data_IF_579118817366
#
_entry.id   IF_579118817366
#
_cell.length_a   1.000
_cell.length_b   1.000
_cell.length_c   1.000
_cell.angle_alpha   90.00
_cell.angle_beta   90.00
_cell.angle_gamma   90.00
#
_symmetry.space_group_name_H-M   'P 1'
#
loop_
_entity.id
_entity.type
_entity.pdbx_description
1 polymer ?
#
# COMPACT_ATOMS: atom_id res chain seq x y z
N UNK A 1 16.00 37.42 -10.21
CA UNK A 1 16.78 36.19 -11.13
C UNK A 1 17.34 34.55 -10.89
N UNK A 2 16.50 33.84 -11.24
CA UNK A 2 16.89 32.73 -11.27
C UNK A 2 18.23 31.99 -11.95
N UNK A 3 19.16 31.69 -11.23
CA UNK A 3 20.07 31.67 -11.97
C UNK A 3 20.53 29.82 -12.50
N UNK A 4 20.54 29.53 -13.52
CA UNK A 4 20.81 27.96 -14.06
C UNK A 4 21.36 27.48 -13.24
N UNK A 5 22.25 27.58 -12.60
CA UNK A 5 22.98 26.07 -12.02
C UNK A 5 21.97 26.08 -10.43
N UNK A 6 20.39 26.93 -10.12
CA UNK A 6 19.65 26.74 -8.84
C UNK A 6 18.82 25.75 -9.90
N UNK A 7 18.45 26.11 -10.91
CA UNK A 7 17.56 24.83 -11.86
C UNK A 7 18.09 23.11 -12.11
N UNK A 8 19.72 23.51 -12.04
CA UNK A 8 20.35 22.40 -12.69
C UNK A 8 20.58 21.24 -10.80
N UNK A 9 20.18 22.41 -10.07
CA UNK A 9 20.84 21.58 -8.19
C UNK A 9 19.70 21.05 -8.11
N UNK A 10 17.96 21.61 -8.62
CA UNK A 10 17.09 21.28 -7.74
C UNK A 10 17.12 19.94 -7.44
N UNK A 11 16.95 19.38 -6.69
CA UNK A 11 16.93 17.97 -6.11
C UNK A 11 15.60 17.13 -7.34
N UNK A 12 15.38 15.97 -7.27
CA UNK A 12 14.01 15.49 -7.95
C UNK A 12 13.32 14.81 -6.89
N UNK A 13 12.38 15.21 -6.74
CA UNK A 13 11.36 14.90 -5.64
C UNK A 13 10.81 13.26 -6.03
N UNK A 14 11.38 12.39 -5.18
CA UNK A 14 10.67 11.16 -5.43
C UNK A 14 10.03 10.18 -4.59
N UNK A 15 8.82 9.49 -4.70
CA UNK A 15 7.89 9.16 -4.36
C UNK A 15 8.53 7.45 -4.19
N UNK A 16 8.47 6.65 -3.34
CA UNK A 16 8.43 5.35 -3.18
C UNK A 16 6.95 4.81 -2.40
N UNK A 17 6.47 4.48 -3.29
CA UNK A 17 5.18 3.59 -2.59
C UNK A 17 5.45 1.97 -2.77
N UNK A 18 5.01 1.91 -1.72
CA UNK A 18 4.71 -0.02 -1.05
C UNK A 18 3.31 -0.38 -0.92
N UNK A 19 2.67 -1.22 -1.54
CA UNK A 19 1.75 -2.20 -1.25
C UNK A 19 1.82 -2.87 -0.06
N UNK A 20 0.79 -2.90 1.29
CA UNK A 20 1.05 -3.84 2.27
C UNK A 20 0.78 -5.42 1.98
N UNK A 21 -0.42 -6.01 1.74
CA UNK A 21 -0.58 -7.26 1.56
C UNK A 21 -0.15 -7.67 0.60
N UNK A 22 0.84 -9.23 0.78
CA UNK A 22 1.41 -9.63 0.43
C UNK A 22 2.55 -9.39 -0.57
N UNK A 23 2.57 -7.90 0.07
CA UNK A 23 4.20 -7.11 -0.67
C UNK A 23 4.64 -7.07 0.47
N UNK A 24 4.58 -6.63 1.58
CA UNK A 24 5.87 -6.09 3.02
C UNK A 24 5.18 -7.84 3.98
N UNK A 25 3.92 -8.23 3.89
CA UNK A 25 3.37 -9.35 5.10
C UNK A 25 2.40 -10.20 4.26
N UNK A 26 2.10 -10.96 5.26
CA UNK A 26 0.93 -12.08 4.45
C UNK A 26 0.52 -12.22 6.12
N UNK A 27 -0.83 -12.24 6.15
CA UNK A 27 -1.83 -12.18 7.02
C UNK A 27 -2.57 -13.41 7.12
N UNK A 28 -3.00 -13.92 8.35
CA UNK A 28 -4.32 -14.61 8.00
C UNK A 28 -5.61 -13.60 7.92
N UNK A 29 -6.58 -13.48 6.93
CA UNK A 29 -7.47 -12.57 6.94
C UNK A 29 -8.53 -13.40 5.34
N UNK A 30 -9.46 -13.49 5.59
CA UNK A 30 -10.79 -13.73 5.17
C UNK A 30 -11.73 -12.92 4.49
N UNK A 31 -12.13 -13.31 2.80
CA UNK A 31 -13.23 -12.42 2.50
C UNK A 31 -14.52 -13.00 2.53
N UNK A 32 -15.55 -12.45 2.98
CA UNK A 32 -16.62 -13.07 3.41
C UNK A 32 -17.86 -13.20 2.25
N UNK A 33 -18.11 -13.53 1.44
CA UNK A 33 -19.21 -13.22 0.44
C UNK A 33 -20.44 -13.28 0.86
N UNK A 34 -21.30 -12.98 0.90
CA UNK A 34 -22.33 -12.49 1.04
C UNK A 34 -23.56 -12.72 0.15
N UNK A 35 -24.48 -13.40 0.64
CA UNK A 35 -25.59 -13.16 -0.26
C UNK A 35 -27.00 -13.49 0.66
N UNK A 36 -28.05 -12.57 0.31
CA UNK A 36 -28.95 -12.36 1.50
C UNK A 36 -28.76 -12.65 2.66
N UNK A 37 -27.88 -11.61 3.06
CA UNK A 37 -27.19 -10.82 4.45
C UNK A 37 -26.33 -12.40 5.01
N UNK A 38 -26.24 -13.39 4.80
CA UNK A 38 -25.68 -15.04 5.13
C UNK A 38 -24.07 -15.02 4.06
N UNK A 39 -23.22 -15.19 4.99
CA UNK A 39 -21.47 -15.65 4.27
C UNK A 39 -22.30 -17.30 4.08
N UNK A 40 -21.62 -16.95 2.36
CA UNK A 40 -22.18 -18.32 1.92
C UNK A 40 -20.46 -18.60 1.31
N UNK A 41 -19.61 -18.27 1.24
CA UNK A 41 -18.61 -18.26 1.37
C UNK A 41 -17.18 -17.49 1.79
N UNK A 42 -16.25 -18.34 2.13
CA UNK A 42 -14.83 -17.02 2.72
C UNK A 42 -13.84 -17.57 1.51
N UNK A 43 -13.20 -16.34 1.06
CA UNK A 43 -11.71 -16.26 0.05
C UNK A 43 -10.97 -15.88 0.78
N UNK A 44 -9.24 -16.50 0.33
CA UNK A 44 -8.08 -15.72 0.56
C UNK A 44 -8.34 -14.66 -0.52
N UNK A 45 -6.78 -13.69 -0.24
CA UNK A 45 -6.63 -13.03 -0.77
C UNK A 45 -6.27 -13.20 -2.09
N UNK A 46 -5.98 -14.57 -3.19
CA UNK A 46 -5.72 -14.72 -4.02
C UNK A 46 -7.03 -15.57 -4.55
N UNK A 47 -7.53 -16.55 -3.85
CA UNK A 47 -8.65 -16.56 -4.27
C UNK A 47 -9.90 -15.56 -4.45
N UNK A 48 -10.01 -14.30 -4.16
CA UNK A 48 -10.64 -12.87 -3.97
C UNK A 48 -10.33 -12.77 -5.65
N UNK A 49 -9.08 -12.38 -5.96
CA UNK A 49 -8.53 -11.70 -6.96
C UNK A 49 -8.56 -12.30 -8.48
N UNK A 50 -9.17 -13.59 -8.53
CA UNK A 50 -9.62 -14.25 -9.59
C UNK A 50 -11.72 -14.82 -9.50
N UNK A 51 -12.14 -14.34 -8.37
CA UNK A 51 -13.43 -14.44 -8.01
C UNK A 51 -14.29 -13.45 -8.68
N UNK A 52 -14.98 -14.56 -9.75
CA UNK A 52 -16.04 -13.67 -10.44
C UNK A 52 -17.73 -13.62 -9.36
N UNK A 53 -17.94 -12.19 -9.10
CA UNK A 53 -19.42 -12.44 -7.85
C UNK A 53 -20.64 -12.42 -8.97
N UNK A 54 -21.18 -13.33 -8.50
CA UNK A 54 -22.56 -13.63 -8.96
C UNK A 54 -23.64 -12.51 -8.69
N UNK A 55 -24.66 -12.45 -9.33
CA UNK A 55 -25.41 -10.92 -9.02
C UNK A 55 -26.12 -11.48 -7.37
N UNK A 56 -26.16 -10.35 -6.60
CA UNK A 56 -26.40 -10.31 -5.60
C UNK A 56 -25.68 -10.44 -4.35
N UNK A 57 -24.32 -11.05 -4.88
CA UNK A 57 -23.39 -11.23 -3.98
C UNK A 57 -22.66 -9.78 -3.88
N UNK A 58 -21.87 -9.60 -2.88
CA UNK A 58 -21.33 -8.62 -1.71
C UNK A 58 -20.28 -9.05 -0.83
N UNK A 59 -18.95 -8.59 -0.88
CA UNK A 59 -18.16 -8.70 0.03
C UNK A 59 -17.73 -8.08 1.12
N UNK A 60 -17.47 -8.72 2.90
CA UNK A 60 -17.22 -8.70 3.78
C UNK A 60 -15.67 -8.87 4.43
N UNK A 61 -15.20 -7.74 4.18
CA UNK A 61 -13.86 -7.60 4.43
C UNK A 61 -13.45 -7.01 6.36
N UNK A 62 -14.03 -7.53 6.78
CA UNK A 62 -13.94 -7.23 8.26
C UNK A 62 -12.62 -7.86 9.18
N UNK A 63 -12.12 -8.61 8.30
CA UNK A 63 -10.75 -9.18 8.94
C UNK A 63 -9.54 -8.27 8.46
N UNK A 64 -9.34 -7.59 7.06
CA UNK A 64 -8.42 -6.75 7.63
C UNK A 64 -9.12 -5.48 8.47
N UNK A 65 -9.96 -5.08 9.40
CA UNK A 65 -10.10 -4.35 10.01
C UNK A 65 -9.95 -4.02 10.92
N UNK A 66 -9.44 -5.21 11.72
CA UNK A 66 -8.92 -5.56 13.01
C UNK A 66 -7.25 -5.88 12.66
N UNK A 67 -6.74 -6.47 14.20
CA UNK A 67 -5.20 -6.40 14.15
C UNK A 67 -5.11 -7.71 13.50
N UNK A 68 -3.57 -7.50 12.96
CA UNK A 68 -3.32 -8.88 12.03
C UNK A 68 -3.10 -10.16 12.52
N UNK A 69 -3.36 -11.28 12.19
CA UNK A 69 -3.30 -12.34 12.57
C UNK A 69 -2.22 -13.15 11.76
N UNK A 70 -1.61 -13.96 12.90
CA UNK A 70 -0.42 -14.44 12.62
C UNK A 70 0.41 -13.90 11.18
N UNK A 71 0.90 -12.66 11.03
CA UNK A 71 1.43 -11.97 9.93
C UNK A 71 3.43 -12.06 10.07
N UNK A 72 3.18 -13.07 8.60
CA UNK A 72 4.75 -12.81 8.55
C UNK A 72 5.21 -11.89 7.28
N UNK A 73 6.06 -11.66 8.06
CA UNK A 73 6.75 -10.39 6.78
C UNK A 73 7.65 -10.86 5.63
N UNK A 74 7.37 -10.43 4.60
CA UNK A 74 8.11 -10.87 3.52
C UNK A 74 9.53 -9.81 3.32
N UNK A 75 10.59 -10.83 3.61
CA UNK A 75 12.18 -10.18 3.99
C UNK A 75 12.78 -9.50 3.29
N UNK A 76 12.52 -9.43 2.02
CA UNK A 76 13.23 -9.13 0.83
C UNK A 76 12.68 -7.34 0.96
N UNK A 77 11.24 -7.51 0.96
CA UNK A 77 10.79 -6.20 0.80
C UNK A 77 10.68 -5.18 1.85
N UNK A 78 10.87 -5.82 3.16
CA UNK A 78 10.66 -4.92 4.35
C UNK A 78 12.11 -4.16 4.35
N UNK A 79 13.07 -5.20 3.91
CA UNK A 79 14.41 -5.08 3.63
C UNK A 79 14.63 -3.40 2.98
N UNK A 80 13.95 -3.79 1.73
CA UNK A 80 14.02 -2.67 0.60
C UNK A 80 13.29 -1.50 1.74
N UNK A 81 11.70 -1.63 1.91
CA UNK A 81 11.44 -0.72 2.70
C UNK A 81 12.36 0.29 3.65
N UNK A 82 12.79 -0.03 4.68
CA UNK A 82 13.89 0.16 5.44
C UNK A 82 14.87 0.90 4.88
N UNK A 83 15.31 0.42 3.56
CA UNK A 83 16.63 1.10 2.84
C UNK A 83 16.03 2.38 1.96
N UNK A 84 14.60 2.50 1.70
CA UNK A 84 13.83 3.85 1.20
C UNK A 84 13.66 4.52 2.50
N UNK A 85 13.03 4.42 3.67
CA UNK A 85 13.12 5.12 4.45
C UNK A 85 14.30 5.73 4.94
N UNK A 86 15.28 4.73 4.87
CA UNK A 86 16.84 5.64 6.01
C UNK A 86 17.26 6.83 4.62
N UNK A 87 17.06 6.40 3.01
CA UNK A 87 17.20 7.61 2.42
C UNK A 87 16.23 8.82 2.29
N UNK A 88 15.05 8.83 2.80
CA UNK A 88 14.68 9.62 2.92
C UNK A 88 15.01 10.18 4.02
N UNK A 89 14.62 9.58 5.45
CA UNK A 89 15.64 10.54 6.55
C UNK A 89 16.86 11.50 6.16
N UNK A 90 17.78 10.90 5.30
CA UNK A 90 19.25 11.41 5.09
C UNK A 90 19.13 12.46 3.86
N UNK A 91 18.11 12.48 3.58
CA UNK A 91 17.96 13.30 2.09
C UNK A 91 17.52 14.90 2.48
N UNK A 92 16.99 15.62 1.66
CA UNK A 92 16.59 17.09 2.30
C UNK A 92 15.21 16.93 2.74
N UNK A 93 14.79 17.93 2.87
CA UNK A 93 13.38 17.96 3.76
C UNK A 93 12.39 17.67 2.14
N UNK A 94 11.39 16.93 1.92
CA UNK A 94 10.66 16.90 0.98
C UNK A 94 10.96 16.17 -0.15
N UNK A 95 12.28 15.66 -0.61
CA UNK A 95 13.19 15.40 -1.45
C UNK A 95 12.58 14.28 -2.02
N UNK A 96 12.60 13.18 -1.16
CA UNK A 96 11.71 11.67 -0.78
C UNK A 96 11.44 11.07 0.31
N UNK A 97 9.86 10.79 -0.52
CA UNK A 97 9.03 10.30 0.24
C UNK A 97 8.63 8.73 0.29
N UNK A 98 8.08 7.90 1.16
CA UNK A 98 8.20 6.90 1.31
C UNK A 98 6.61 6.56 1.84
N UNK A 99 5.49 5.63 0.85
CA UNK A 99 4.35 5.57 1.88
C UNK A 99 4.00 4.12 1.29
N UNK A 100 3.28 4.15 2.65
CA UNK A 100 2.59 2.51 2.13
C UNK A 100 1.31 3.02 1.84
N UNK A 101 0.73 2.10 0.75
CA UNK A 101 -0.17 2.41 -0.12
C UNK A 101 -1.34 1.14 -0.12
N UNK A 102 -2.42 1.13 0.65
CA UNK A 102 -3.01 0.03 0.90
C UNK A 102 -4.38 0.00 0.34
N UNK A 103 -4.67 -1.27 0.06
CA UNK A 103 -6.71 -1.28 -0.41
C UNK A 103 -6.91 -1.60 0.74
N UNK A 104 -6.73 -1.56 1.81
CA UNK A 104 -7.87 -1.69 3.21
C UNK A 104 -8.51 -0.59 3.52
N UNK A 105 -9.37 -0.41 3.94
CA UNK A 105 -10.34 0.27 4.47
C UNK A 105 -9.87 1.68 5.88
N UNK A 106 -8.89 0.56 6.33
CA UNK A 106 -8.49 1.33 8.00
C UNK A 106 -6.83 0.99 7.80
N UNK A 107 -6.42 1.79 8.11
CA UNK A 107 -4.79 1.81 8.20
C UNK A 107 -4.34 1.40 9.39
N UNK A 108 -5.05 1.52 10.38
CA UNK A 108 -4.30 1.55 11.95
C UNK A 108 -3.84 0.20 11.91
N UNK A 109 -4.05 -1.42 11.50
CA UNK A 109 -3.72 -2.46 11.82
C UNK A 109 -2.16 -2.45 10.88
N UNK A 110 -1.98 -1.98 9.97
CA UNK A 110 -0.82 -1.74 9.20
C UNK A 110 0.08 -0.94 9.99
N UNK A 111 -0.46 0.16 10.14
CA UNK A 111 0.44 1.50 11.40
C UNK A 111 1.17 0.29 12.21
N UNK A 112 -0.06 -0.41 12.93
CA UNK A 112 0.46 -0.99 14.51
C UNK A 112 1.57 -2.14 14.40
N UNK A 113 1.07 -3.10 13.47
CA UNK A 113 2.02 -4.23 12.67
C UNK A 113 4.20 -3.51 12.75
N UNK A 114 3.93 -1.91 11.89
CA UNK A 114 5.17 -2.10 11.38
C UNK A 114 5.51 -0.98 12.33
N UNK A 115 5.34 -0.55 13.32
CA UNK A 115 5.55 -0.23 14.30
C UNK A 115 6.48 -1.13 15.41
N UNK A 116 5.84 -2.29 15.54
CA UNK A 116 6.30 -3.64 16.21
C UNK A 116 7.32 -4.00 15.93
N UNK A 117 7.62 -3.87 14.40
CA UNK A 117 8.82 -4.55 13.67
C UNK A 117 9.71 -2.92 13.69
N UNK A 118 9.41 -1.97 14.45
CA UNK A 118 10.37 -0.65 14.43
C UNK A 118 10.29 0.00 13.12
N UNK A 119 9.27 -0.19 12.53
CA UNK A 119 9.20 0.80 11.30
C UNK A 119 7.72 1.69 11.60
N UNK A 120 8.46 3.19 11.09
CA UNK A 120 7.55 4.28 11.04
C UNK A 120 7.56 4.59 9.60
N UNK A 121 6.25 4.37 9.23
CA UNK A 121 6.15 4.74 8.02
C UNK A 121 4.56 5.00 7.88
N UNK A 122 4.01 6.20 6.80
CA UNK A 122 3.21 6.92 6.16
C UNK A 122 2.33 5.66 5.59
N UNK A 123 0.84 5.37 5.86
CA UNK A 123 0.35 4.43 5.93
C UNK A 123 -1.25 4.94 5.04
N UNK A 124 -1.69 4.94 4.02
CA UNK A 124 -2.63 5.69 2.95
C UNK A 124 -3.54 4.41 2.62
N UNK A 125 -4.56 4.21 3.87
CA UNK A 125 -5.39 3.19 2.99
C UNK A 125 -6.83 3.97 1.75
N UNK A 126 -6.75 3.03 1.15
CA UNK A 126 -7.84 4.03 0.07
C UNK A 126 -8.89 3.37 0.19
N UNK A 127 -8.96 2.45 0.76
CA UNK A 127 -10.63 1.43 0.76
C UNK A 127 -11.02 0.94 -0.71
N UNK A 128 -10.41 0.42 -1.44
CA UNK A 128 -11.17 -0.21 -2.58
C UNK A 128 -9.72 -1.33 -2.96
N UNK A 129 -10.30 -2.26 -3.40
CA UNK A 129 -9.18 -3.71 -4.17
C UNK A 129 -8.94 -2.64 -5.69
N UNK A 130 -9.96 -2.10 -6.30
CA UNK A 130 -9.74 -1.75 -7.17
C UNK A 130 -8.48 -1.15 -7.99
N UNK A 131 -7.73 -1.56 -8.89
CA UNK A 131 -6.61 -1.17 -9.34
C UNK A 131 -6.40 0.31 -9.65
N UNK A 132 -7.40 0.96 -10.08
CA UNK A 132 -7.22 2.11 -10.41
C UNK A 132 -7.10 2.85 -9.51
N UNK A 133 -8.14 2.84 -8.26
CA UNK A 133 -8.09 4.21 -7.02
C UNK A 133 -6.44 4.33 -6.75
N UNK A 134 -5.60 3.33 -6.78
CA UNK A 134 -4.06 3.23 -6.47
C UNK A 134 -3.58 4.22 -7.44
N UNK A 135 -3.64 4.00 -8.61
CA UNK A 135 -3.73 4.38 -10.01
C UNK A 135 -3.77 5.97 -9.70
N UNK A 136 -4.98 6.56 -9.63
CA UNK A 136 -5.21 7.88 -9.02
C UNK A 136 -4.68 8.63 -7.88
N UNK A 137 -4.63 7.92 -7.04
CA UNK A 137 -3.74 8.75 -5.84
C UNK A 137 -1.98 8.61 -6.41
N UNK A 138 -1.72 7.84 -7.18
CA UNK A 138 -0.56 8.17 -7.31
C UNK A 138 -0.45 9.31 -8.34
N UNK A 139 -0.94 9.47 -9.26
CA UNK A 139 -1.32 10.09 -10.56
C UNK A 139 -1.29 11.63 -10.15
N UNK A 140 -2.36 11.77 -9.13
CA UNK A 140 -2.32 12.78 -7.80
C UNK A 140 -1.18 13.30 -7.01
N UNK A 141 0.02 12.12 -7.15
CA UNK A 141 1.28 12.43 -6.61
C UNK A 141 2.30 13.71 -7.55
N UNK A 142 2.05 12.92 -8.79
CA UNK A 142 2.44 13.52 -10.01
C UNK A 142 2.25 14.27 -9.82
N UNK A 143 1.20 15.24 -9.83
CA UNK A 143 0.76 16.73 -9.77
C UNK A 143 1.39 17.23 -8.99
N UNK A 144 1.41 17.12 -7.63
CA UNK A 144 1.70 17.63 -6.71
C UNK A 144 3.35 18.00 -6.99
N UNK A 145 4.08 17.44 -7.90
CA UNK A 145 5.19 17.40 -8.50
C UNK A 145 6.60 16.46 -7.77
N UNK A 146 6.01 14.95 -8.12
CA UNK A 146 6.96 14.16 -7.62
C UNK A 146 7.30 13.78 -9.04
N UNK A 147 8.77 13.70 -9.79
CA UNK A 147 9.34 13.37 -10.22
C UNK A 147 9.30 12.22 -10.93
N UNK A 148 9.78 11.70 -9.97
CA UNK A 148 10.29 9.78 -10.27
C UNK A 148 9.14 8.98 -9.51
N UNK A 149 8.33 7.99 -9.34
CA UNK A 149 7.80 7.08 -8.58
C UNK A 149 7.72 5.91 -8.52
N UNK A 150 8.42 5.31 -7.74
CA UNK A 150 8.70 3.92 -7.76
C UNK A 150 7.27 3.05 -6.71
N UNK A 151 7.10 2.20 -7.77
CA UNK A 151 5.30 1.24 -7.23
C UNK A 151 6.32 -0.15 -7.00
N UNK A 152 5.91 -0.96 -5.98
CA UNK A 152 5.79 -2.55 -5.46
C UNK A 152 4.56 -2.59 -5.16
N UNK A 153 3.91 -3.47 -5.87
CA UNK A 153 3.18 -4.27 -5.91
C UNK A 153 3.23 -5.88 -5.80
N UNK A 154 2.59 -6.37 -5.40
CA UNK A 154 2.31 -8.30 -5.63
C UNK A 154 1.77 -8.58 -6.82
N UNK A 155 0.98 -7.77 -7.46
CA UNK A 155 -0.13 -8.01 -8.71
C UNK A 155 0.85 -8.31 -9.88
N UNK A 156 0.91 -9.25 -10.59
CA UNK A 156 1.05 -9.56 -11.41
C UNK A 156 0.65 -8.95 -12.80
N UNK A 157 -0.02 -8.23 -12.89
CA UNK A 157 -0.68 -7.40 -14.07
C UNK A 157 -0.15 -5.96 -13.73
N UNK A 158 0.77 -5.85 -13.28
CA UNK A 158 1.59 -4.61 -13.18
C UNK A 158 3.00 -4.51 -14.26
#
# INVERSE_FOLDING_TARGET
MIKLTDILLRERKVLSVFDFDDTLAKADAWIYVQQGGRTIKKLDPAQFAVYDPKPGESFDFRDFDRKLQNPKIIKQNVELLKKQLDKARRSARGARKVTILTARRIGQPVTSFLRSLGINAYVVPVGSSDPKVKADWIEKQILKGYDTVYFMDDSPKN
#
